data_IF_629017032968
#
_entry.id   IF_629017032968
#
_cell.length_a   1.000
_cell.length_b   1.000
_cell.length_c   1.000
_cell.angle_alpha   90.00
_cell.angle_beta   90.00
_cell.angle_gamma   90.00
#
_symmetry.space_group_name_H-M   'P 1'
#
loop_
_entity.id
_entity.type
_entity.pdbx_description
1 polymer ?
#
# COMPACT_ATOMS: atom_id res chain seq x y z
N UNK A 1 40.72 -20.36 -30.46
CA UNK A 1 39.62 -20.43 -29.47
C UNK A 1 39.62 -19.24 -28.61
N UNK A 2 39.06 -18.30 -29.35
CA UNK A 2 39.11 -16.63 -27.95
C UNK A 2 37.33 -16.77 -27.88
N UNK A 3 37.44 -16.93 -26.18
CA UNK A 3 35.98 -16.84 -25.36
C UNK A 3 35.64 -15.14 -25.96
N UNK A 4 34.25 -15.03 -26.21
CA UNK A 4 33.39 -13.70 -26.70
C UNK A 4 33.47 -13.36 -25.52
N UNK A 5 33.69 -12.40 -25.34
CA UNK A 5 33.24 -11.53 -23.33
C UNK A 5 32.32 -11.10 -24.17
N UNK A 6 31.37 -11.56 -22.95
CA UNK A 6 29.69 -10.68 -22.49
C UNK A 6 30.08 -9.07 -22.66
N UNK A 7 29.88 -8.48 -23.57
CA UNK A 7 28.92 -7.32 -23.41
C UNK A 7 28.21 -6.44 -22.57
N UNK A 8 28.15 -6.24 -21.54
CA UNK A 8 27.40 -6.21 -20.42
C UNK A 8 26.64 -4.58 -21.03
N UNK A 9 25.77 -4.44 -22.03
CA UNK A 9 25.18 -3.26 -22.44
C UNK A 9 24.17 -2.75 -21.10
N UNK A 10 25.27 -1.66 -20.61
CA UNK A 10 24.23 -0.62 -20.19
C UNK A 10 23.18 -0.09 -20.92
N UNK A 11 21.89 -0.20 -20.50
CA UNK A 11 20.74 0.24 -21.33
C UNK A 11 20.87 1.95 -20.86
N UNK A 12 21.00 2.08 -21.73
CA UNK A 12 21.37 3.88 -21.35
C UNK A 12 19.82 4.26 -21.14
N UNK A 13 19.75 5.31 -20.01
CA UNK A 13 18.51 5.49 -19.42
C UNK A 13 18.32 6.86 -19.02
N UNK A 14 17.34 7.77 -18.96
CA UNK A 14 17.07 9.30 -18.83
C UNK A 14 16.73 9.25 -17.42
N UNK A 15 16.12 8.13 -16.61
CA UNK A 15 15.54 7.56 -15.84
C UNK A 15 16.47 7.53 -14.38
N UNK A 16 16.87 8.33 -13.50
CA UNK A 16 17.82 8.58 -12.41
C UNK A 16 17.37 7.21 -11.57
N UNK A 17 18.48 6.62 -10.91
CA UNK A 17 17.95 5.76 -10.03
C UNK A 17 17.41 6.15 -8.41
N UNK A 18 17.24 6.43 -7.65
CA UNK A 18 16.44 6.86 -6.21
C UNK A 18 17.33 6.87 -5.42
N UNK A 19 17.45 7.35 -4.67
CA UNK A 19 18.41 7.28 -3.42
C UNK A 19 17.81 7.18 -2.11
N UNK A 20 17.80 6.85 -1.23
CA UNK A 20 17.16 6.67 -0.08
C UNK A 20 17.75 7.47 1.48
N UNK A 21 17.51 8.46 1.81
CA UNK A 21 17.73 9.24 3.10
C UNK A 21 17.28 9.55 3.88
N UNK A 22 17.60 10.14 5.26
CA UNK A 22 16.84 9.99 6.29
C UNK A 22 16.08 9.34 6.98
N UNK A 23 16.60 8.42 6.95
CA UNK A 23 15.66 7.04 7.60
C UNK A 23 15.86 6.81 9.40
N UNK A 24 14.66 7.41 9.76
CA UNK A 24 14.34 7.35 11.07
C UNK A 24 13.38 6.94 11.65
N UNK A 25 13.37 6.41 12.92
CA UNK A 25 11.77 5.32 13.05
C UNK A 25 11.70 5.78 14.38
N UNK A 26 10.78 6.55 14.56
CA UNK A 26 10.11 6.78 16.40
C UNK A 26 8.62 6.41 16.44
N UNK A 27 8.00 5.69 17.65
CA UNK A 27 7.23 5.78 18.03
C UNK A 27 6.40 4.71 16.48
N UNK A 28 7.10 4.18 16.04
CA UNK A 28 6.49 2.64 15.17
C UNK A 28 6.18 3.79 13.96
N UNK A 29 6.40 4.66 13.59
CA UNK A 29 6.82 5.69 12.37
C UNK A 29 7.75 5.66 11.75
N UNK A 30 8.23 5.44 10.78
CA UNK A 30 8.90 4.92 9.75
C UNK A 30 8.93 6.25 8.69
N UNK A 31 9.88 7.45 8.85
CA UNK A 31 10.32 8.49 7.92
C UNK A 31 11.54 8.28 7.31
N UNK A 32 11.48 8.56 6.04
CA UNK A 32 12.78 8.92 4.90
C UNK A 32 12.14 9.48 3.47
N UNK A 33 13.31 9.82 2.90
CA UNK A 33 13.01 10.70 1.92
C UNK A 33 13.41 10.35 0.65
N UNK A 34 12.98 10.17 -0.39
CA UNK A 34 13.00 10.01 -1.46
C UNK A 34 13.69 10.40 -2.67
N UNK A 35 15.06 10.92 -2.25
CA UNK A 35 15.47 11.88 -3.84
C UNK A 35 15.59 11.05 -5.14
N UNK A 36 15.63 12.21 -6.40
CA UNK A 36 15.81 11.42 -7.84
C UNK A 36 15.19 11.13 -8.12
N UNK A 37 13.89 11.10 -7.81
CA UNK A 37 12.63 10.32 -8.44
C UNK A 37 11.61 10.80 -9.19
N UNK A 38 10.60 10.41 -9.69
CA UNK A 38 9.52 11.11 -10.21
C UNK A 38 7.58 10.85 -8.76
N UNK A 39 7.18 11.75 -9.41
CA UNK A 39 6.10 11.40 -8.11
C UNK A 39 4.99 9.81 -8.36
N UNK A 40 5.37 9.60 -9.54
CA UNK A 40 4.97 8.45 -10.10
C UNK A 40 5.77 6.97 -9.83
N UNK A 41 6.07 7.40 -9.06
CA UNK A 41 6.97 5.85 -8.30
C UNK A 41 6.78 5.92 -7.49
N UNK A 42 7.06 7.17 -6.44
CA UNK A 42 6.36 7.26 -4.66
C UNK A 42 5.46 7.11 -4.71
N UNK A 43 4.45 7.61 -5.69
CA UNK A 43 2.76 7.24 -5.35
C UNK A 43 2.43 5.92 -5.56
N UNK A 44 2.87 5.33 -6.60
CA UNK A 44 3.11 3.70 -7.49
C UNK A 44 3.60 2.78 -6.09
N UNK A 45 4.59 3.20 -5.37
CA UNK A 45 4.82 2.97 -3.88
C UNK A 45 3.76 2.86 -2.49
N UNK A 46 3.55 4.12 -3.02
CA UNK A 46 1.92 4.21 -1.47
C UNK A 46 0.94 3.51 -2.08
N UNK A 47 0.60 3.32 -2.88
CA UNK A 47 -0.79 2.84 -3.64
C UNK A 47 -0.63 1.44 -3.38
N UNK A 48 0.66 1.13 -3.56
CA UNK A 48 1.04 -0.74 -3.42
C UNK A 48 0.81 -1.04 -1.63
N UNK A 49 1.48 -0.60 -1.04
CA UNK A 49 1.39 -0.43 0.42
C UNK A 49 0.44 -0.37 0.95
N UNK A 50 -0.77 0.34 0.63
CA UNK A 50 -2.34 0.97 1.19
C UNK A 50 -2.84 -0.52 0.50
N UNK A 51 -2.72 -0.84 -0.49
CA UNK A 51 -4.00 -1.95 -1.36
C UNK A 51 -3.67 -3.39 -1.21
N UNK A 52 -2.46 -3.56 -1.35
CA UNK A 52 -1.26 -4.74 -1.95
C UNK A 52 -0.58 -5.83 -1.16
N UNK A 53 -0.88 -5.22 0.13
CA UNK A 53 0.03 -6.63 1.13
C UNK A 53 -1.15 -6.81 1.87
N UNK A 54 -0.53 -8.20 1.74
CA UNK A 54 -1.13 -9.43 2.23
C UNK A 54 -0.95 -9.41 4.01
N UNK A 55 -2.38 -10.08 4.45
CA UNK A 55 -2.31 -10.15 6.17
C UNK A 55 -3.29 -11.41 6.45
N UNK A 56 -2.94 -11.79 7.99
CA UNK A 56 -4.14 -12.71 7.80
C UNK A 56 -5.43 -12.15 8.76
N UNK A 57 -6.43 -12.34 8.02
CA UNK A 57 -7.55 -11.84 8.28
C UNK A 57 -8.94 -12.80 8.35
N UNK A 58 -9.98 -12.58 9.37
CA UNK A 58 -10.88 -13.03 9.38
C UNK A 58 -12.01 -12.57 8.02
N UNK A 59 -12.72 -13.82 7.39
CA UNK A 59 -13.42 -13.51 6.32
C UNK A 59 -14.99 -13.17 6.60
N UNK A 60 -15.47 -12.29 6.81
CA UNK A 60 -16.81 -12.58 7.20
C UNK A 60 -18.06 -11.92 6.01
N UNK A 61 -17.20 -11.37 5.13
CA UNK A 61 -18.25 -10.69 3.75
C UNK A 61 -17.31 -11.37 2.62
N UNK A 62 -18.18 -11.23 1.28
CA UNK A 62 -19.36 -11.16 1.65
C UNK A 62 -20.35 -12.87 2.09
N UNK A 63 -21.48 -12.38 2.28
CA UNK A 63 -22.12 -13.86 2.89
C UNK A 63 -21.65 -15.00 2.64
N UNK A 64 -21.72 -15.37 1.35
CA UNK A 64 -21.34 -16.64 0.52
C UNK A 64 -19.79 -17.05 0.53
N UNK A 65 -19.10 -16.38 1.39
CA UNK A 65 -17.71 -16.72 1.41
C UNK A 65 -17.07 -16.38 2.61
N UNK A 66 -18.25 -16.18 3.16
CA UNK A 66 -17.96 -15.94 5.01
C UNK A 66 -17.46 -17.11 5.51
N UNK A 67 -16.36 -17.08 6.26
CA UNK A 67 -15.45 -18.35 6.78
C UNK A 67 -15.98 -18.43 8.31
N UNK A 68 -16.97 -17.23 8.59
CA UNK A 68 -17.34 -17.20 10.13
C UNK A 68 -18.74 -17.65 10.36
N UNK A 69 -18.61 -18.67 11.11
CA UNK A 69 -20.14 -19.29 11.72
C UNK A 69 -21.13 -18.79 13.06
N UNK A 70 -21.80 -18.33 13.18
CA UNK A 70 -22.65 -18.07 14.82
C UNK A 70 -23.06 -19.20 14.90
N UNK A 71 -22.96 -19.91 16.32
CA UNK A 71 -23.97 -20.92 16.46
C UNK A 71 -24.40 -20.57 17.61
N UNK A 72 -24.61 -19.58 18.46
CA UNK A 72 -25.24 -18.47 19.40
C UNK A 72 -24.87 -17.11 19.12
N UNK A 73 -26.27 -16.58 18.95
CA UNK A 73 -25.30 -14.62 19.78
C UNK A 73 -27.30 -14.55 20.61
N UNK A 74 -27.45 -14.41 21.26
CA UNK A 74 -27.95 -13.68 21.76
C UNK A 74 -28.37 -11.92 22.82
N UNK A 75 -26.92 -11.73 22.04
CA UNK A 75 -26.56 -10.27 22.89
C UNK A 75 -27.36 -8.95 21.67
N UNK A 76 -26.95 -8.08 21.89
CA UNK A 76 -27.85 -6.71 21.60
C UNK A 76 -27.14 -6.53 20.43
N UNK A 77 -26.11 -6.96 20.00
CA UNK A 77 -25.34 -6.34 18.42
C UNK A 77 -25.67 -7.89 17.95
N UNK A 78 -26.29 -7.67 16.37
CA UNK A 78 -26.55 -8.27 15.48
C UNK A 78 -25.43 -8.97 15.07
N UNK A 79 -25.47 -9.95 14.34
CA UNK A 79 -24.37 -10.96 13.96
C UNK A 79 -23.48 -10.01 12.80
N UNK A 80 -24.25 -9.20 11.85
CA UNK A 80 -23.26 -7.95 11.03
C UNK A 80 -22.30 -7.31 11.97
N UNK A 81 -22.95 -6.77 12.70
CA UNK A 81 -21.75 -5.63 13.41
C UNK A 81 -20.79 -6.85 14.03
N UNK A 82 -20.97 -7.70 14.91
CA UNK A 82 -19.80 -9.00 15.23
C UNK A 82 -19.00 -8.87 14.04
N UNK A 83 -19.86 -9.67 12.65
CA UNK A 83 -18.45 -10.17 12.21
C UNK A 83 -17.85 -8.65 11.19
N UNK A 84 -18.22 -7.24 11.29
CA UNK A 84 -17.46 -6.33 10.78
C UNK A 84 -16.51 -5.82 11.82
N UNK A 85 -16.65 -6.38 13.13
CA UNK A 85 -15.90 -6.08 14.35
C UNK A 85 -14.74 -7.17 14.18
N UNK A 86 -15.02 -8.42 13.59
CA UNK A 86 -14.01 -9.44 13.90
C UNK A 86 -13.32 -9.17 12.56
N UNK A 87 -13.92 -8.84 11.34
CA UNK A 87 -12.96 -8.13 10.22
C UNK A 87 -11.69 -7.34 10.57
N UNK A 88 -12.15 -6.16 11.38
CA UNK A 88 -11.17 -5.68 12.02
C UNK A 88 -9.90 -5.91 12.85
N UNK A 89 -9.89 -7.20 13.24
CA UNK A 89 -9.15 -7.35 14.60
C UNK A 89 -7.92 -7.65 13.94
N UNK A 90 -6.64 -7.49 13.75
CA UNK A 90 -5.76 -7.37 13.50
C UNK A 90 -4.73 -8.67 14.28
N UNK A 91 -4.29 -9.73 13.07
CA UNK A 91 -3.94 -11.02 13.42
C UNK A 91 -2.86 -11.09 12.83
N UNK A 92 -1.54 -11.41 13.88
CA UNK A 92 -0.16 -10.97 14.25
C UNK A 92 0.58 -12.52 13.59
N UNK A 93 -0.37 -13.21 12.65
CA UNK A 93 0.60 -13.90 12.06
C UNK A 93 1.19 -13.68 10.54
N UNK A 94 2.30 -13.64 10.91
CA UNK A 94 3.70 -12.94 10.01
C UNK A 94 4.12 -14.28 9.05
N UNK A 95 4.31 -15.01 9.24
CA UNK A 95 4.97 -16.28 8.25
C UNK A 95 4.28 -16.73 6.92
N UNK A 96 4.50 -16.05 6.06
CA UNK A 96 3.39 -16.68 5.10
C UNK A 96 3.32 -18.02 4.47
N UNK A 97 4.27 -18.99 5.41
CA UNK A 97 3.90 -20.66 5.20
C UNK A 97 3.14 -20.91 5.82
N UNK A 98 2.34 -20.11 7.04
CA UNK A 98 1.38 -20.58 8.31
C UNK A 98 0.31 -21.74 7.41
N UNK A 99 -0.25 -22.71 8.01
CA UNK A 99 -1.16 -23.70 7.33
C UNK A 99 -2.60 -23.09 8.44
N UNK A 100 -3.14 -22.12 8.00
CA UNK A 100 -3.76 -21.41 8.44
C UNK A 100 -5.12 -22.02 8.30
N UNK A 101 -5.40 -23.00 7.15
CA UNK A 101 -6.59 -23.92 6.87
C UNK A 101 -6.71 -24.83 7.90
N UNK A 102 -5.46 -25.24 8.87
CA UNK A 102 -5.55 -25.94 10.11
C UNK A 102 -6.21 -25.02 11.33
N UNK A 103 -6.32 -23.80 11.45
CA UNK A 103 -6.41 -23.04 12.38
C UNK A 103 -7.75 -22.33 12.48
N UNK A 104 -8.63 -22.81 13.30
CA UNK A 104 -9.88 -22.22 13.66
C UNK A 104 -9.79 -21.55 14.90
N UNK A 105 -10.83 -20.02 15.23
CA UNK A 105 -10.60 -19.39 15.88
C UNK A 105 -12.15 -19.55 17.10
N UNK A 106 -12.33 -20.13 18.26
CA UNK A 106 -13.15 -20.43 19.07
C UNK A 106 -13.53 -19.30 19.60
N UNK A 107 -14.58 -18.14 19.77
CA UNK A 107 -15.18 -17.63 21.06
C UNK A 107 -16.17 -17.88 21.73
N UNK A 108 -16.31 -18.66 22.71
CA UNK A 108 -17.14 -18.94 23.63
C UNK A 108 -17.15 -18.73 25.09
N UNK A 109 -18.14 -17.37 25.00
CA UNK A 109 -18.57 -16.42 26.02
C UNK A 109 -19.99 -16.37 27.04
N UNK A 110 -20.13 -17.04 27.81
CA UNK A 110 -21.40 -16.35 28.69
C UNK A 110 -21.47 -15.29 29.70
N UNK A 111 -22.36 -14.89 30.17
CA UNK A 111 -22.14 -13.93 31.18
C UNK A 111 -23.40 -14.67 32.35
N UNK A 112 -22.83 -15.70 33.18
CA UNK A 112 -23.22 -16.15 34.31
C UNK A 112 -23.13 -14.57 35.34
N UNK A 113 -22.89 -13.65 35.59
CA UNK A 113 -22.56 -12.80 36.70
C UNK A 113 -23.61 -11.76 36.50
N UNK A 114 -23.58 -10.91 37.69
CA UNK A 114 -24.48 -10.07 38.13
C UNK A 114 -23.79 -8.69 37.64
N UNK A 115 -22.80 -8.64 36.76
CA UNK A 115 -21.98 -7.44 36.74
C UNK A 115 -21.88 -7.58 34.88
N UNK A 116 -21.35 -6.29 34.22
CA UNK A 116 -21.44 -6.76 32.65
C UNK A 116 -19.94 -7.39 32.37
N UNK A 117 -20.06 -8.48 31.45
CA UNK A 117 -18.79 -9.03 31.54
C UNK A 117 -18.29 -8.62 29.66
N UNK A 118 -17.41 -8.23 29.59
CA UNK A 118 -16.18 -8.02 28.23
C UNK A 118 -15.58 -8.85 27.63
N UNK A 119 -15.97 -9.11 27.00
CA UNK A 119 -15.31 -9.84 25.74
C UNK A 119 -14.40 -9.49 24.87
N UNK A 120 -13.37 -9.74 25.06
CA UNK A 120 -11.61 -8.90 24.27
C UNK A 120 -11.25 -10.24 23.77
N UNK A 121 -10.28 -9.94 22.87
CA UNK A 121 -8.98 -10.81 22.19
C UNK A 121 -8.60 -11.72 23.18
N UNK A 122 -8.78 -11.02 24.29
CA UNK A 122 -7.44 -12.19 25.61
C UNK A 122 -8.61 -13.47 25.56
N UNK A 123 -9.47 -13.85 24.97
CA UNK A 123 -10.90 -14.93 25.38
C UNK A 123 -10.57 -15.54 23.85
N UNK A 124 -10.04 -15.27 22.76
CA UNK A 124 -10.16 -15.91 21.47
C UNK A 124 -9.83 -17.11 21.67
N UNK A 125 -9.86 -18.55 21.64
CA UNK A 125 -9.14 -19.82 21.36
C UNK A 125 -8.87 -20.03 20.01
N UNK A 126 -7.48 -20.23 19.77
CA UNK A 126 -6.92 -21.30 18.52
C UNK A 126 -7.02 -22.40 18.94
N UNK A 127 -7.86 -23.05 17.63
CA UNK A 127 -7.79 -24.47 17.76
C UNK A 127 -7.04 -24.91 16.60
N UNK A 128 -6.25 -26.07 16.45
CA UNK A 128 -5.87 -26.66 15.56
C UNK A 128 -6.77 -28.05 15.30
N UNK A 129 -7.06 -27.70 13.74
CA UNK A 129 -8.48 -29.01 13.77
C UNK A 129 -7.45 -30.57 13.24
N UNK A 130 -6.43 -30.52 12.97
CA UNK A 130 -5.30 -31.31 12.25
C UNK A 130 -5.17 -32.51 14.15
N UNK A 131 -4.77 -31.32 15.04
CA UNK A 131 -4.15 -32.04 16.34
C UNK A 131 -4.97 -32.47 17.29
N UNK A 132 -6.44 -31.48 17.10
CA UNK A 132 -7.22 -31.18 17.91
C UNK A 132 -7.09 -30.58 19.10
N UNK A 133 -6.17 -29.56 19.20
CA UNK A 133 -5.40 -29.35 20.70
C UNK A 133 -6.08 -27.74 20.27
N UNK A 134 -5.52 -26.62 21.26
CA UNK A 134 -5.70 -25.69 21.20
C UNK A 134 -4.34 -25.14 21.77
N UNK A 135 -3.97 -24.44 20.71
CA UNK A 135 -3.01 -23.48 20.99
C UNK A 135 -2.28 -23.03 22.56
N UNK A 136 -1.09 -22.92 22.89
CA UNK A 136 -1.27 -22.46 24.43
C UNK A 136 -1.04 -20.91 24.26
N UNK A 137 -1.41 -20.52 25.68
CA UNK A 137 -1.96 -19.10 25.80
C UNK A 137 -0.89 -17.98 25.40
N UNK A 138 0.98 -18.39 25.37
CA UNK A 138 1.80 -17.59 24.96
C UNK A 138 1.32 -17.78 23.44
N UNK A 139 1.34 -18.82 22.82
CA UNK A 139 1.01 -18.23 21.24
C UNK A 139 -0.27 -18.13 20.76
N UNK A 140 -1.04 -18.09 22.00
CA UNK A 140 -2.26 -17.12 22.09
C UNK A 140 -1.90 -15.82 21.74
N UNK A 141 -1.42 -15.61 22.46
CA UNK A 141 -0.59 -13.96 23.13
C UNK A 141 0.01 -13.62 21.63
N UNK A 142 0.72 -14.02 21.17
CA UNK A 142 1.41 -13.44 20.27
C UNK A 142 0.81 -13.23 19.05
N UNK A 143 -0.43 -14.43 18.47
CA UNK A 143 -1.48 -14.19 17.30
C UNK A 143 -2.41 -12.72 17.76
N UNK A 144 -2.95 -12.29 18.71
CA UNK A 144 -3.37 -11.66 19.32
C UNK A 144 -2.84 -10.93 20.96
N UNK A 145 -2.38 -10.14 20.77
CA UNK A 145 -1.26 -9.45 21.82
C UNK A 145 -2.18 -8.54 22.10
N UNK A 146 -1.51 -7.76 24.02
CA UNK A 146 -2.20 -6.86 24.32
C UNK A 146 -1.62 -5.60 23.67
N UNK A 147 -2.38 -4.50 23.82
CA UNK A 147 -1.91 -3.17 23.35
C UNK A 147 -0.84 -3.04 24.53
N UNK A 148 1.12 -2.15 23.58
CA UNK A 148 1.80 -2.40 24.04
C UNK A 148 1.82 -1.46 25.44
N UNK A 149 1.14 -0.14 25.50
CA UNK A 149 0.98 1.00 26.34
C UNK A 149 -0.21 0.86 26.94
N UNK A 150 -1.49 0.38 26.70
CA UNK A 150 -2.47 0.04 27.91
C UNK A 150 -2.34 -1.06 28.35
N UNK A 151 -2.00 -2.26 28.20
CA UNK A 151 -1.70 -3.60 28.48
C UNK A 151 -3.11 -4.87 28.18
N UNK A 152 -3.87 -3.36 27.34
CA UNK A 152 -5.92 -4.24 27.28
C UNK A 152 -5.28 -4.95 25.97
N UNK A 153 -6.80 -5.61 25.74
CA UNK A 153 -6.86 -6.83 24.83
C UNK A 153 -8.22 -5.67 23.82
N UNK A 154 -8.24 -5.98 22.84
CA UNK A 154 -9.16 -5.45 21.99
C UNK A 154 -10.65 -5.99 22.37
N UNK A 155 -11.57 -4.45 22.91
CA UNK A 155 -12.71 -4.48 23.05
C UNK A 155 -13.50 -5.33 22.08
N UNK A 156 -14.34 -7.01 21.96
CA UNK A 156 -14.90 -7.33 20.62
C UNK A 156 -16.50 -7.81 20.90
N UNK A 157 -16.65 -7.89 21.85
CA UNK A 157 -18.57 -7.76 22.57
C UNK A 157 -18.48 -7.54 24.16
N UNK A 158 -19.81 -6.74 24.63
CA UNK A 158 -20.42 -6.76 26.12
C UNK A 158 -21.36 -7.38 26.34
N UNK A 159 -21.21 -8.12 27.35
CA UNK A 159 -22.64 -8.93 27.26
C UNK A 159 -23.31 -8.23 28.57
N UNK A 160 -24.36 -8.66 28.65
CA UNK A 160 -25.30 -7.89 29.82
C UNK A 160 -25.22 -9.44 30.99
N UNK A 161 -25.37 -8.88 32.09
CA UNK A 161 -25.71 -9.86 33.66
C UNK A 161 -27.00 -10.30 33.02
N UNK A 162 -27.73 -11.39 33.79
CA UNK A 162 -29.12 -11.93 34.53
C UNK A 162 -29.84 -10.52 34.79
N UNK A 163 -30.78 -10.64 33.77
CA UNK A 163 -31.87 -9.34 34.24
C UNK A 163 -32.96 -10.47 35.12
N UNK A 164 -33.42 -11.10 35.28
CA UNK A 164 -34.35 -11.69 36.06
C UNK A 164 -34.28 -13.25 35.36
N UNK A 165 -34.98 -14.06 36.58
CA UNK A 165 -34.85 -15.73 36.60
C UNK A 165 -35.68 -16.15 35.25
N UNK A 166 -36.46 -15.60 34.55
CA UNK A 166 -36.79 -16.14 33.66
C UNK A 166 -35.93 -15.16 31.74
N UNK A 167 -35.24 -14.07 32.06
CA UNK A 167 -34.33 -13.78 30.77
C UNK A 167 -33.36 -14.47 30.72
N UNK A 168 -32.50 -15.57 29.67
CA UNK A 168 -31.62 -16.38 29.43
C UNK A 168 -30.28 -14.85 29.68
N UNK A 169 -29.23 -15.49 30.04
CA UNK A 169 -28.20 -14.60 30.40
C UNK A 169 -27.73 -14.08 28.35
N UNK A 170 -27.01 -13.19 28.38
CA UNK A 170 -26.43 -13.00 27.31
C UNK A 170 -24.93 -14.11 26.75
N UNK A 171 -25.05 -15.13 25.86
CA UNK A 171 -24.12 -15.85 25.35
C UNK A 171 -23.52 -15.64 23.58
N UNK A 172 -22.16 -15.82 23.58
CA UNK A 172 -22.12 -16.10 21.79
C UNK A 172 -20.81 -16.71 22.11
N UNK A 173 -21.23 -17.71 20.48
CA UNK A 173 -20.50 -18.68 20.19
C UNK A 173 -20.10 -18.48 18.50
N UNK A 174 -19.11 -18.31 18.47
CA UNK A 174 -18.35 -18.42 16.86
C UNK A 174 -17.04 -19.13 16.65
N UNK A 175 -17.11 -19.31 15.61
CA UNK A 175 -16.06 -19.95 15.29
C UNK A 175 -15.91 -19.45 13.81
N UNK A 176 -14.59 -19.33 13.89
CA UNK A 176 -14.11 -18.43 12.45
C UNK A 176 -12.96 -18.94 11.85
N UNK A 177 -12.96 -18.87 10.92
CA UNK A 177 -11.06 -19.38 9.84
C UNK A 177 -10.61 -18.55 9.66
N UNK A 178 -9.23 -18.44 9.08
CA UNK A 178 -8.06 -17.81 9.12
C UNK A 178 -8.14 -17.59 7.69
N UNK A 179 -7.82 -16.57 6.14
CA UNK A 179 -7.44 -16.64 5.82
C UNK A 179 -6.13 -15.74 5.19
N UNK A 180 -5.67 -15.37 3.79
CA UNK A 180 -4.49 -14.61 3.71
C UNK A 180 -5.42 -13.40 3.06
N UNK A 181 -5.71 -12.20 3.04
CA UNK A 181 -6.05 -11.47 1.88
C UNK A 181 -5.46 -10.26 2.04
N UNK A 182 -5.98 -8.57 1.42
CA UNK A 182 -5.02 -7.61 1.33
C UNK A 182 -6.56 -6.65 1.10
N UNK A 183 -5.93 -5.30 1.88
CA UNK A 183 -7.04 -3.95 1.47
C UNK A 183 -7.55 -4.03 0.16
N UNK A 184 -7.05 -4.36 -0.82
CA UNK A 184 -7.54 -4.36 -2.02
C UNK A 184 -9.14 -5.07 -2.30
N UNK A 185 -9.24 -6.12 -1.47
CA UNK A 185 -10.43 -6.88 -1.40
C UNK A 185 -11.39 -6.20 -0.36
N UNK A 186 -10.91 -5.59 1.30
CA UNK A 186 -11.49 -4.99 1.86
C UNK A 186 -10.79 -4.12 2.47
N UNK A 187 -11.13 -3.10 3.23
CA UNK A 187 -10.17 -1.78 3.53
C UNK A 187 -9.84 -2.49 5.15
N UNK A 188 -10.50 -3.47 5.74
CA UNK A 188 -10.18 -3.65 6.86
C UNK A 188 -8.95 -4.34 7.17
N UNK A 189 -8.95 -4.99 6.03
CA UNK A 189 -7.36 -6.09 6.10
C UNK A 189 -6.32 -4.83 5.65
N UNK A 190 -5.93 -3.88 5.93
CA UNK A 190 -5.36 -3.14 5.69
C UNK A 190 -3.82 -3.25 6.89
N UNK A 191 -2.77 -2.90 6.75
CA UNK A 191 -1.37 -3.23 7.36
C UNK A 191 -0.40 -1.43 7.98
N UNK A 192 -1.21 -0.10 7.38
CA UNK A 192 -0.75 0.42 7.91
C UNK A 192 -2.03 1.30 8.64
N UNK A 193 -1.57 2.30 9.26
CA UNK A 193 -2.42 3.08 9.84
C UNK A 193 -2.20 4.32 9.06
N UNK A 194 -0.94 4.62 9.01
CA UNK A 194 -0.56 6.13 8.03
C UNK A 194 0.68 5.67 7.40
N UNK A 195 0.11 6.06 5.49
CA UNK A 195 0.89 6.06 4.34
C UNK A 195 0.73 7.18 3.88
N UNK A 196 1.56 7.96 3.79
CA UNK A 196 1.58 9.58 3.20
C UNK A 196 3.01 9.57 2.57
N UNK A 197 3.10 10.63 1.93
CA UNK A 197 4.40 11.51 1.20
C UNK A 197 3.95 13.21 0.55
N UNK A 198 4.98 13.65 0.72
CA UNK A 198 4.79 15.01 0.27
C UNK A 198 6.14 15.41 -0.12
N UNK A 199 5.97 16.43 -1.43
CA UNK A 199 7.50 17.28 -1.84
C UNK A 199 8.33 17.66 -0.74
N UNK A 200 9.73 17.72 -0.52
CA UNK A 200 10.61 17.61 0.16
C UNK A 200 10.67 19.55 -0.27
N UNK A 201 10.58 20.68 1.55
CA UNK A 201 10.61 21.95 0.96
C UNK A 201 11.88 22.28 1.20
N UNK A 202 12.35 23.14 0.56
CA UNK A 202 13.34 23.85 -0.13
C UNK A 202 13.36 25.15 1.29
N UNK A 203 14.43 24.76 2.05
CA UNK A 203 14.46 25.85 3.44
C UNK A 203 14.85 26.69 2.66
N UNK A 204 16.27 26.59 2.18
CA UNK A 204 17.50 27.63 1.45
C UNK A 204 16.43 29.10 0.76
N UNK A 205 16.39 28.37 -0.33
CA UNK A 205 15.02 29.26 -1.05
C UNK A 205 13.53 29.29 -0.30
N UNK A 206 13.00 28.81 0.61
CA UNK A 206 12.42 29.33 1.63
C UNK A 206 12.86 30.63 2.53
N UNK A 207 13.71 30.97 2.49
CA UNK A 207 14.20 31.87 3.46
C UNK A 207 14.88 32.60 2.50
N UNK A 208 15.57 32.65 1.26
CA UNK A 208 15.74 33.54 0.03
C UNK A 208 14.68 34.10 0.14
N UNK A 209 13.80 33.35 -0.52
CA UNK A 209 11.79 34.76 -0.82
C UNK A 209 11.37 35.20 0.70
N UNK A 210 11.68 34.68 1.08
CA UNK A 210 10.98 35.23 3.32
C UNK A 210 11.91 36.30 2.55
N UNK A 211 13.19 36.60 2.97
CA UNK A 211 13.98 37.83 3.20
C UNK A 211 13.65 38.60 1.99
N UNK A 212 12.96 38.46 0.60
CA UNK A 212 12.37 39.85 -0.04
C UNK A 212 11.31 40.02 0.14
N UNK A 213 10.39 39.20 1.08
CA UNK A 213 9.10 39.31 1.33
C UNK A 213 9.17 40.45 2.56
N UNK A 214 10.05 40.37 3.53
CA UNK A 214 10.60 40.84 4.84
C UNK A 214 10.67 42.17 4.66
N UNK A 215 11.98 42.55 3.30
CA UNK A 215 12.26 43.70 2.46
C UNK A 215 11.20 44.60 2.02
N UNK A 216 10.24 43.80 1.66
CA UNK A 216 8.80 44.41 1.04
C UNK A 216 7.71 45.13 2.08
N UNK A 217 7.59 44.32 3.12
CA UNK A 217 6.86 44.31 4.02
C UNK A 217 7.26 45.76 4.92
N UNK A 218 8.60 45.53 5.08
CA UNK A 218 9.31 46.40 6.14
C UNK A 218 9.05 47.92 5.28
N UNK A 219 9.43 47.99 3.96
CA UNK A 219 9.52 49.27 3.22
C UNK A 219 8.00 49.86 2.91
N UNK A 220 7.06 48.70 3.39
CA UNK A 220 5.23 48.99 3.47
C UNK A 220 4.73 49.52 4.75
N UNK A 221 6.13 49.32 5.47
CA UNK A 221 5.89 50.53 6.69
C UNK A 221 4.87 49.66 8.26
N UNK A 222 5.14 48.08 8.28
CA UNK A 222 4.73 47.18 8.85
C UNK A 222 5.37 47.31 10.33
N UNK A 223 4.43 46.96 11.15
CA UNK A 223 5.64 46.80 12.27
C UNK A 223 6.27 45.25 12.39
N UNK A 224 7.28 45.03 13.38
CA UNK A 224 8.04 44.21 13.78
C UNK A 224 7.07 43.13 14.53
N UNK A 225 5.92 43.21 14.63
CA UNK A 225 4.98 42.07 15.13
C UNK A 225 4.39 41.80 13.92
N UNK A 226 3.60 42.46 13.51
CA UNK A 226 2.53 42.16 12.12
C UNK A 226 3.40 41.42 11.16
N UNK A 227 5.25 41.58 11.29
CA UNK A 227 5.90 40.91 9.81
C UNK A 227 6.21 39.49 10.63
N UNK A 228 6.25 39.65 12.47
CA UNK A 228 6.32 38.04 12.70
C UNK A 228 4.85 37.06 12.45
N UNK A 229 3.97 37.98 12.57
CA UNK A 229 3.06 37.33 12.47
C UNK A 229 2.57 36.14 10.75
N UNK A 230 3.11 38.07 10.23
CA UNK A 230 3.02 37.18 8.91
C UNK A 230 3.89 36.17 8.18
N UNK A 231 5.13 36.36 8.58
CA UNK A 231 6.20 35.35 8.33
C UNK A 231 5.60 34.00 9.39
N UNK A 232 5.02 33.33 10.35
CA UNK A 232 4.14 32.02 10.30
C UNK A 232 3.51 31.65 9.67
N UNK A 233 2.70 32.32 9.32
CA UNK A 233 1.56 32.56 8.38
C UNK A 233 2.12 32.01 7.14
N UNK A 234 3.32 32.77 6.85
CA UNK A 234 3.20 32.85 5.29
C UNK A 234 4.34 31.26 5.09
N UNK A 235 4.97 30.35 6.07
CA UNK A 235 6.08 29.43 6.59
C UNK A 235 5.23 28.19 6.46
N UNK A 236 3.47 28.47 7.22
CA UNK A 236 3.08 27.11 7.45
C UNK A 236 1.83 26.89 6.02
N UNK A 237 1.94 28.10 4.72
CA UNK A 237 0.92 27.98 3.47
C UNK A 237 1.91 28.43 2.41
N UNK A 238 2.36 29.54 1.70
CA UNK A 238 2.96 29.58 0.57
C UNK A 238 4.41 29.63 0.46
N UNK A 239 5.06 29.38 1.72
CA UNK A 239 6.82 28.60 1.78
C UNK A 239 6.68 27.50 1.44
N UNK A 240 5.66 26.29 1.73
CA UNK A 240 5.41 24.83 1.36
C UNK A 240 5.28 24.74 0.02
N UNK A 241 4.91 25.97 -0.41
CA UNK A 241 5.20 25.66 -2.52
C UNK A 241 6.36 25.31 -3.12
N UNK A 242 7.29 26.08 -2.13
CA UNK A 242 8.75 25.97 -2.52
C UNK A 242 9.22 24.47 -2.04
N UNK A 243 9.61 24.12 -3.30
CA UNK A 243 9.85 22.40 -3.21
C UNK A 243 11.21 22.63 -4.04
N UNK A 244 11.62 21.14 -3.32
CA UNK A 244 13.03 20.62 -4.19
C UNK A 244 12.35 19.43 -5.47
N UNK A 245 12.30 19.83 -6.42
CA UNK A 245 11.83 18.72 -7.63
C UNK A 245 12.49 17.65 -7.37
N UNK A 246 11.98 16.36 -7.52
CA UNK A 246 11.77 15.14 -7.73
C UNK A 246 12.53 14.53 -6.15
N UNK A 247 12.28 15.57 -5.32
CA UNK A 247 12.38 14.89 -3.95
C UNK A 247 11.32 14.95 -2.80
N UNK A 248 10.74 13.81 -2.34
CA UNK A 248 9.94 13.52 -1.83
C UNK A 248 10.06 12.97 0.13
N UNK A 249 9.03 13.24 1.06
CA UNK A 249 9.37 13.07 2.09
C UNK A 249 8.46 11.97 2.32
N UNK A 250 8.57 10.63 2.96
CA UNK A 250 7.70 9.60 3.35
C UNK A 250 7.05 9.28 4.69
N UNK A 251 6.32 8.99 5.38
CA UNK A 251 6.05 8.99 6.65
C UNK A 251 4.56 7.35 6.73
N UNK A 252 5.13 6.52 6.93
CA UNK A 252 4.61 5.32 7.12
C UNK A 252 4.12 4.69 8.73
N UNK A 253 3.26 4.20 9.13
CA UNK A 253 2.85 3.88 10.29
C UNK A 253 2.50 2.56 10.29
N UNK A 254 2.90 1.46 11.29
CA UNK A 254 2.17 -0.25 10.84
C UNK A 254 0.72 -0.43 12.02
N UNK A 255 0.06 -0.80 11.76
CA UNK A 255 -0.84 -1.35 12.68
C UNK A 255 0.01 -2.41 13.85
N UNK A 256 0.94 -2.55 13.92
CA UNK A 256 1.59 -3.35 13.97
C UNK A 256 1.82 -4.95 14.03
N UNK A 257 1.10 -5.18 12.63
CA UNK A 257 1.37 -6.82 12.39
C UNK A 257 2.45 -7.15 11.80
N UNK A 258 3.08 -6.37 10.90
CA UNK A 258 4.44 -5.80 10.31
C UNK A 258 5.24 -4.52 10.86
N UNK A 259 6.79 -5.30 10.47
CA UNK A 259 7.84 -3.81 10.78
C UNK A 259 7.42 -3.00 9.65
N UNK A 260 7.63 -1.70 9.36
CA UNK A 260 7.25 -0.75 8.91
C UNK A 260 8.48 -0.92 7.27
N UNK A 261 9.61 -1.31 7.83
CA UNK A 261 10.82 -1.91 7.11
C UNK A 261 10.15 -2.83 5.94
N UNK A 262 10.01 -3.91 6.23
CA UNK A 262 9.10 -4.99 5.52
C UNK A 262 7.98 -5.02 5.14
N UNK A 263 6.76 -4.24 5.39
CA UNK A 263 5.67 -3.09 4.61
C UNK A 263 6.31 -2.74 3.63
N UNK A 264 7.28 -1.86 3.35
CA UNK A 264 8.23 -1.23 1.99
C UNK A 264 8.57 -2.25 1.08
N UNK A 265 9.72 -3.24 1.76
CA UNK A 265 9.84 -3.90 1.21
C UNK A 265 8.93 -5.38 0.16
N UNK A 266 7.72 -5.62 1.02
CA UNK A 266 6.61 -5.88 0.15
C UNK A 266 5.78 -5.90 -0.72
N UNK A 267 5.70 -4.56 -0.50
CA UNK A 267 5.10 -3.50 -1.70
C UNK A 267 6.21 -3.27 -2.69
N UNK A 268 7.62 -3.35 -2.84
CA UNK A 268 8.34 -2.82 -3.90
C UNK A 268 8.46 -4.51 -4.16
N UNK A 269 8.26 -5.91 -3.59
CA UNK A 269 8.17 -7.02 -4.36
C UNK A 269 7.30 -7.54 -4.94
N UNK A 270 6.08 -6.38 -4.60
CA UNK A 270 4.54 -7.08 -4.90
C UNK A 270 4.58 -5.88 -6.42
N UNK A 271 5.10 -4.94 -6.44
CA UNK A 271 5.12 -4.09 -8.15
C UNK A 271 6.33 -4.65 -8.94
N UNK A 272 7.42 -5.43 -8.57
CA UNK A 272 8.52 -6.44 -9.26
C UNK A 272 7.85 -7.49 -9.83
N UNK A 273 7.13 -8.08 -8.64
CA UNK A 273 6.41 -9.01 -9.31
C UNK A 273 5.62 -8.64 -10.90
N UNK A 274 4.56 -7.77 -10.82
CA UNK A 274 3.79 -7.59 -11.44
C UNK A 274 4.18 -7.16 -12.91
N UNK A 275 5.55 -6.44 -12.88
CA UNK A 275 6.38 -6.02 -13.61
C UNK A 275 6.83 -7.24 -14.50
N UNK A 276 7.52 -8.19 -13.78
CA UNK A 276 8.01 -9.41 -14.49
C UNK A 276 6.80 -10.35 -15.26
N UNK A 277 5.95 -10.00 -14.38
CA UNK A 277 4.55 -10.86 -15.21
C UNK A 277 4.84 -10.11 -16.80
N UNK A 278 4.69 -8.98 -16.59
CA UNK A 278 4.27 -8.18 -17.85
C UNK A 278 5.52 -8.37 -18.72
N UNK A 279 6.92 -8.73 -18.46
CA UNK A 279 7.60 -8.90 -19.19
C UNK A 279 7.57 -10.35 -20.08
N UNK A 280 7.06 -10.79 -18.69
CA UNK A 280 6.60 -13.04 -19.08
C UNK A 280 5.87 -12.75 -19.83
N UNK A 281 4.17 -12.32 -20.21
CA UNK A 281 3.37 -12.42 -21.08
C UNK A 281 4.14 -11.40 -22.48
N UNK A 282 4.67 -10.61 -22.40
CA UNK A 282 5.42 -10.04 -23.97
C UNK A 282 6.07 -11.52 -24.48
N UNK A 283 7.11 -11.77 -23.59
CA UNK A 283 7.85 -12.93 -24.10
C UNK A 283 6.97 -14.19 -24.80
N UNK A 284 5.91 -15.01 -23.69
CA UNK A 284 4.98 -15.37 -24.38
C UNK A 284 3.65 -15.30 -25.40
N UNK A 285 4.23 -14.31 -25.79
CA UNK A 285 2.90 -13.92 -27.01
C UNK A 285 1.58 -13.35 -26.44
N UNK A 286 1.31 -13.32 -25.28
CA UNK A 286 0.10 -13.63 -24.64
C UNK A 286 -0.56 -12.13 -24.30
N UNK A 287 0.64 -10.77 -24.35
CA UNK A 287 -0.15 -9.57 -24.81
C UNK A 287 -0.42 -9.45 -25.60
N UNK A 288 -1.45 -8.01 -25.39
CA UNK A 288 -2.17 -7.81 -27.14
C UNK A 288 -2.21 -6.22 -27.28
N UNK A 289 -1.28 -5.96 -28.35
CA UNK A 289 -1.39 -4.70 -28.44
C UNK A 289 -2.06 -4.12 -29.65
N UNK A 290 -3.49 -3.60 -29.90
CA UNK A 290 -3.88 -2.38 -30.69
C UNK A 290 -3.92 -1.61 -31.35
N UNK A 291 -4.18 -1.24 -32.96
CA UNK A 291 -4.11 0.00 -33.76
C UNK A 291 -5.21 0.66 -32.42
N UNK A 292 -4.46 1.96 -32.29
CA UNK A 292 -5.79 2.52 -31.67
C UNK A 292 -7.04 3.23 -32.45
N UNK A 293 -8.00 3.57 -32.15
CA UNK A 293 -9.20 3.96 -32.88
C UNK A 293 -9.36 5.83 -32.22
N UNK A 294 -8.06 6.23 -32.58
CA UNK A 294 -7.69 7.56 -31.87
C UNK A 294 -7.46 8.73 -33.42
N UNK A 295 -7.50 9.90 -33.15
CA UNK A 295 -7.29 10.78 -34.33
C UNK A 295 -5.64 10.59 -34.77
N UNK A 296 -5.06 10.27 -33.79
CA UNK A 296 -3.31 10.25 -33.81
C UNK A 296 -2.82 9.44 -34.39
N UNK A 297 -1.85 9.97 -35.98
CA UNK A 297 -1.49 8.90 -36.73
C UNK A 297 -0.70 7.82 -36.05
N UNK A 298 -0.46 6.83 -36.59
CA UNK A 298 0.37 5.77 -36.27
C UNK A 298 0.46 5.27 -34.84
N UNK A 299 -0.58 5.47 -33.96
CA UNK A 299 -0.83 5.37 -33.13
C UNK A 299 -1.56 4.02 -32.15
N UNK A 300 -1.03 3.21 -31.25
CA UNK A 300 -1.27 1.65 -30.70
C UNK A 300 -1.54 1.84 -29.41
N UNK A 301 -2.29 1.12 -28.82
CA UNK A 301 -3.09 0.77 -27.59
C UNK A 301 -2.48 -0.69 -27.09
N UNK A 302 -1.62 -0.18 -25.99
CA UNK A 302 -0.90 -1.43 -25.54
C UNK A 302 -1.65 -1.62 -23.90
N UNK A 303 -2.72 -2.76 -23.87
CA UNK A 303 -3.38 -3.21 -22.87
C UNK A 303 -2.94 -3.98 -21.81
N UNK A 304 -3.06 -3.53 -20.81
CA UNK A 304 -2.86 -3.64 -19.58
C UNK A 304 -3.83 -4.44 -18.65
N UNK A 305 -3.90 -6.47 -18.90
CA UNK A 305 -4.84 -6.90 -18.37
C UNK A 305 -4.80 -6.86 -16.54
N UNK A 306 -5.87 -6.69 -16.02
CA UNK A 306 -5.59 -6.89 -14.27
C UNK A 306 -4.61 -5.41 -13.71
N UNK A 307 -4.09 -4.83 -14.47
CA UNK A 307 -3.27 -3.99 -13.86
C UNK A 307 -3.70 -2.11 -14.37
N UNK A 308 -3.62 -1.09 -13.48
CA UNK A 308 -4.23 0.03 -12.99
C UNK A 308 -3.11 0.85 -13.00
N UNK A 309 -3.51 2.00 -12.43
CA UNK A 309 -3.09 3.38 -12.81
C UNK A 309 -1.79 3.45 -11.77
N UNK A 310 -1.93 2.26 -10.95
CA UNK A 310 -0.28 2.06 -10.53
C UNK A 310 0.87 1.52 -11.19
N UNK A 311 1.01 0.32 -12.50
CA UNK A 311 1.72 -0.08 -12.89
C UNK A 311 1.48 0.96 -13.97
N UNK A 312 0.56 0.92 -14.25
CA UNK A 312 0.44 1.73 -15.93
C UNK A 312 1.00 3.58 -15.79
N UNK A 313 1.03 4.03 -14.90
CA UNK A 313 1.40 5.46 -14.91
C UNK A 313 3.24 5.48 -14.34
N UNK A 314 3.86 4.36 -13.70
CA UNK A 314 4.95 4.22 -13.78
C UNK A 314 5.71 3.69 -15.07
N UNK A 315 5.11 2.86 -15.62
CA UNK A 315 5.64 2.43 -17.19
C UNK A 315 6.09 3.19 -18.19
N UNK A 316 4.79 4.69 -17.96
CA UNK A 316 3.95 5.45 -19.09
C UNK A 316 5.50 6.32 -18.58
N UNK A 317 5.67 6.48 -17.37
CA UNK A 317 6.65 7.89 -17.20
C UNK A 317 7.89 7.73 -17.69
N UNK A 318 8.57 6.08 -17.46
CA UNK A 318 9.97 5.75 -18.28
C UNK A 318 9.62 5.77 -19.94
N UNK A 319 8.34 5.45 -20.48
CA UNK A 319 8.33 5.45 -21.76
C UNK A 319 8.32 6.70 -22.29
N UNK A 320 8.04 7.69 -21.52
CA UNK A 320 8.03 9.55 -21.69
C UNK A 320 9.57 9.82 -21.68
N UNK A 321 10.37 9.66 -20.37
CA UNK A 321 11.30 9.96 -20.61
C UNK A 321 12.42 9.57 -21.32
N UNK A 322 12.59 8.32 -21.38
CA UNK A 322 13.23 7.08 -22.50
C UNK A 322 13.02 7.31 -24.26
N UNK A 323 11.90 7.76 -24.57
CA UNK A 323 11.44 7.66 -25.85
C UNK A 323 10.82 8.70 -26.43
N UNK A 324 9.80 9.28 -25.57
CA UNK A 324 9.07 10.25 -26.15
C UNK A 324 10.05 11.99 -26.09
N UNK A 325 11.00 12.12 -24.85
CA UNK A 325 11.59 12.87 -24.90
C UNK A 325 12.91 12.76 -26.04
N UNK A 326 13.26 11.90 -26.05
CA UNK A 326 14.65 11.57 -27.43
C UNK A 326 14.01 11.00 -28.72
N UNK A 327 12.63 11.51 -28.83
CA UNK A 327 11.84 11.48 -30.36
C UNK A 327 11.57 10.60 -30.80
N UNK A 328 11.72 9.04 -30.12
CA UNK A 328 10.97 7.72 -30.77
C UNK A 328 9.50 7.60 -30.79
N UNK A 329 8.90 8.49 -30.12
CA UNK A 329 7.45 8.47 -29.38
C UNK A 329 7.14 10.21 -29.89
N UNK A 330 5.77 9.93 -30.59
CA UNK A 330 5.04 11.25 -30.94
C UNK A 330 4.12 11.37 -29.68
N UNK A 331 3.74 10.44 -29.29
CA UNK A 331 2.51 10.60 -28.07
C UNK A 331 2.58 9.52 -26.69
N UNK A 332 2.68 9.75 -25.82
CA UNK A 332 2.85 8.77 -24.71
C UNK A 332 1.65 9.06 -23.53
N UNK A 333 0.52 8.39 -23.36
CA UNK A 333 -0.55 8.33 -22.52
C UNK A 333 -1.09 6.91 -21.72
N UNK A 334 -1.47 7.46 -20.82
CA UNK A 334 -2.25 6.70 -19.83
C UNK A 334 -3.29 6.79 -19.55
N UNK A 335 -4.17 5.72 -20.04
CA UNK A 335 -6.08 5.73 -20.16
C UNK A 335 -6.63 4.73 -19.07
N UNK A 336 -7.29 4.95 -18.67
CA UNK A 336 -8.40 3.87 -17.89
C UNK A 336 -9.69 4.54 -18.46
N UNK A 337 -10.57 4.12 -19.32
CA UNK A 337 -11.89 4.35 -19.62
C UNK A 337 -12.91 4.53 -18.74
N UNK A 338 -12.75 3.44 -17.87
CA UNK A 338 -13.56 2.93 -16.75
C UNK A 338 -13.25 2.87 -15.76
N UNK A 339 -13.61 3.35 -14.50
CA UNK A 339 -12.75 2.91 -12.96
C UNK A 339 -13.38 1.33 -12.63
N UNK A 340 -14.02 0.93 -13.21
CA UNK A 340 -14.46 -0.45 -13.28
C UNK A 340 -13.88 -1.34 -13.85
N UNK A 341 -12.97 -1.46 -15.32
CA UNK A 341 -12.28 -1.81 -15.89
C UNK A 341 -11.27 -2.36 -15.49
N UNK A 342 -10.84 -3.99 -15.58
CA UNK A 342 -10.42 -4.81 -14.77
C UNK A 342 -8.84 -4.52 -16.10
N UNK A 343 -8.78 -3.83 -16.76
CA UNK A 343 -7.86 -3.52 -17.93
C UNK A 343 -7.24 -1.76 -18.18
N UNK A 344 -5.89 -1.66 -17.81
CA UNK A 344 -5.34 -0.36 -18.48
C UNK A 344 -5.04 0.32 -19.62
N UNK A 345 -5.11 1.11 -20.40
CA UNK A 345 -4.48 1.35 -21.82
C UNK A 345 -3.02 2.32 -21.60
N UNK A 346 -2.21 2.12 -22.28
CA UNK A 346 -1.16 2.86 -22.48
C UNK A 346 -1.18 2.83 -24.17
N UNK A 347 -1.56 4.26 -24.40
CA UNK A 347 -1.46 4.63 -25.58
C UNK A 347 -0.17 5.12 -26.49
N UNK A 348 0.60 4.98 -27.22
CA UNK A 348 1.74 4.96 -28.25
C UNK A 348 1.65 5.88 -29.27
N UNK A 349 2.36 6.88 -29.89
CA UNK A 349 2.80 6.95 -30.89
C UNK A 349 3.57 7.14 -31.72
N UNK A 350 4.12 6.57 -32.92
CA UNK A 350 5.37 6.70 -33.75
C UNK A 350 5.63 7.86 -34.66
N UNK A 351 6.65 8.33 -34.70
CA UNK A 351 7.21 9.15 -35.98
C UNK A 351 6.54 8.71 -37.65
N UNK A 352 6.46 7.77 -37.44
CA UNK A 352 6.57 6.76 -38.94
C UNK A 352 5.47 5.86 -38.87
N UNK A 353 4.55 5.20 -39.81
CA UNK A 353 3.99 3.85 -39.72
C UNK A 353 5.05 2.48 -39.39
N UNK A 354 4.62 2.06 -38.13
CA UNK A 354 5.24 0.52 -37.83
C UNK A 354 4.36 -0.43 -38.35
N UNK A 355 4.99 -1.63 -38.82
CA UNK A 355 4.64 -2.62 -39.82
C UNK A 355 4.18 -3.42 -38.59
N UNK A 356 5.29 -3.39 -37.57
CA UNK A 356 4.97 -4.75 -36.45
C UNK A 356 5.26 -4.39 -35.55
N UNK A 357 5.18 -4.76 -33.84
CA UNK A 357 4.97 -4.46 -32.62
C UNK A 357 6.15 -4.73 -31.96
N UNK A 358 7.23 -5.39 -32.85
CA UNK A 358 8.44 -5.47 -31.96
C UNK A 358 9.05 -4.74 -31.35
N UNK A 359 9.48 -3.51 -32.32
CA UNK A 359 9.82 -2.35 -31.63
C UNK A 359 9.44 -2.00 -30.25
N UNK A 360 7.63 -1.83 -30.03
CA UNK A 360 6.80 -1.43 -28.89
C UNK A 360 7.27 -2.47 -27.93
N UNK A 361 7.20 -3.74 -27.36
CA UNK A 361 7.15 -5.04 -27.12
C UNK A 361 9.03 -4.59 -26.10
N UNK A 362 9.99 -4.33 -27.41
CA UNK A 362 11.26 -4.05 -26.59
C UNK A 362 11.05 -3.21 -25.91
N UNK A 363 10.24 -1.65 -26.11
CA UNK A 363 10.34 -0.56 -25.07
C UNK A 363 9.52 -0.37 -23.96
N UNK A 364 8.52 -1.82 -23.77
CA UNK A 364 7.91 -2.05 -22.54
C UNK A 364 8.71 -2.72 -21.67
N UNK A 365 9.55 -3.80 -22.38
CA UNK A 365 10.27 -4.81 -21.43
C UNK A 365 10.90 -3.88 -21.12
N UNK A 366 12.43 -3.24 -21.84
CA UNK A 366 13.16 -2.20 -20.93
C UNK A 366 12.58 -1.49 -20.27
N UNK A 367 11.61 -0.82 -20.12
CA UNK A 367 10.95 -0.35 -19.19
C UNK A 367 10.46 -0.44 -17.91
N UNK A 368 9.93 -1.85 -17.83
CA UNK A 368 9.96 -2.90 -17.15
C UNK A 368 11.00 -3.26 -16.02
N UNK A 369 12.34 -3.64 -16.77
CA UNK A 369 13.52 -3.59 -16.32
C UNK A 369 13.87 -2.53 -15.64
N UNK A 370 13.48 -1.00 -16.25
CA UNK A 370 14.28 -0.09 -15.24
C UNK A 370 13.55 0.32 -14.59
N UNK A 371 12.25 -0.08 -13.71
CA UNK A 371 11.23 -0.12 -12.65
C UNK A 371 12.22 -1.08 -11.81
N UNK A 372 11.88 -1.98 -12.31
CA UNK A 372 12.76 -3.13 -11.26
C UNK A 372 13.80 -2.82 -10.69
N UNK A 373 14.58 -2.44 -11.51
CA UNK A 373 16.03 -1.75 -10.80
C UNK A 373 15.70 -0.58 -9.74
N UNK A 374 14.90 0.03 -10.44
CA UNK A 374 14.55 1.12 -9.28
C UNK A 374 13.09 0.69 -7.67
N UNK A 375 12.59 -0.31 -7.81
CA UNK A 375 12.01 -0.73 -6.52
C UNK A 375 12.60 -1.73 -5.95
N UNK A 376 14.30 -2.55 -6.52
CA UNK A 376 15.31 -3.05 -6.14
C UNK A 376 16.06 -2.12 -5.23
N UNK A 377 16.32 -1.14 -6.14
CA UNK A 377 17.02 0.22 -4.99
C UNK A 377 16.38 0.78 -4.02
N UNK A 378 15.22 1.39 -4.21
CA UNK A 378 14.39 1.46 -2.60
C UNK A 378 14.21 0.35 -1.76
N UNK A 379 13.97 -0.59 -2.35
CA UNK A 379 13.96 -1.86 -1.27
C UNK A 379 15.22 -2.68 -0.67
N UNK A 380 16.33 -2.13 -0.75
CA UNK A 380 17.44 -2.52 -0.52
C UNK A 380 17.75 -1.32 0.18
N UNK A 381 17.83 -0.25 0.18
CA UNK A 381 18.64 0.98 0.91
C UNK A 381 17.54 0.84 2.24
N UNK A 382 16.21 0.73 2.22
CA UNK A 382 15.14 0.81 3.33
C UNK A 382 15.73 -0.79 3.99
N UNK A 383 16.87 -0.31 4.62
CA UNK A 383 17.16 -1.50 5.52
C UNK A 383 17.84 -0.22 6.93
N UNK A 384 17.38 -1.03 8.23
CA UNK A 384 17.71 -0.63 9.87
C UNK A 384 18.46 -1.35 10.31
#
# INVERSE_FOLDING_TARGET
MSSPEKENSQQKTSVNLPNITNIFETNAILNFTVENTNVSIVNGLRRTIFSNIESVVFKCNPYKESLVTFEKNNTQLNNEVLKQRLECIPIHITDPKAPLERLEVHIHEKNDSDTMKYVTTEHFKVYDVNTKTYLSETQKNNIFPPNEITKDYILFARLRPRISKNIPYEEIKITAKLMRSSAEKNGAYNVTSTCAYGPSVDVAKQDEVWKKKEDELTNAGLTQEEISLEKKSWFVHEGLRITIPNNYDFIIETIGIYKNTYIVQQACNNIISKLNKIIKNIETGSFTINSSKSNIQNSHDVILHGEDYTIGKIIEYVLFENYFKVGNLTFVGFIKEHPHDNYSIIRVAFPTETNDNIELYKMLQDSCRILIKIYEKISADITM
#
